data_IF_591867319989
#
_entry.id   IF_591867319989
#
_cell.length_a   1.000
_cell.length_b   1.000
_cell.length_c   1.000
_cell.angle_alpha   90.00
_cell.angle_beta   90.00
_cell.angle_gamma   90.00
#
_symmetry.space_group_name_H-M   'P 1'
#
loop_
_entity.id
_entity.type
_entity.pdbx_description
1 polymer ?
#
# COMPACT_ATOMS: atom_id res chain seq x y z
N UNK A 1 -2.37 14.03 17.25
CA UNK A 1 -1.76 14.20 15.67
C UNK A 1 -2.75 12.94 14.71
N UNK A 2 -3.52 13.00 14.36
CA UNK A 2 -4.26 11.82 13.34
C UNK A 2 -3.69 11.55 12.07
N UNK A 3 -3.00 10.05 12.14
CA UNK A 3 -2.48 9.26 11.53
C UNK A 3 -3.48 8.73 10.21
N UNK A 4 -3.53 8.86 9.17
CA UNK A 4 -4.51 7.58 7.99
C UNK A 4 -3.18 6.57 7.55
N UNK A 5 -3.55 4.95 7.79
CA UNK A 5 -2.35 4.38 7.44
C UNK A 5 -3.20 4.36 5.71
N UNK A 6 -2.04 3.62 4.92
CA UNK A 6 -2.10 3.67 3.68
C UNK A 6 -1.13 2.36 3.17
N UNK A 7 -1.73 1.44 2.98
CA UNK A 7 -1.20 -0.01 2.81
C UNK A 7 -1.85 -0.64 1.39
N UNK A 8 -0.89 -0.95 0.68
CA UNK A 8 -1.40 -2.14 -0.63
C UNK A 8 -1.51 -3.20 -0.37
N UNK A 9 -2.24 -3.91 -0.83
CA UNK A 9 -3.11 -5.25 -1.18
C UNK A 9 -3.42 -5.59 -2.33
N UNK A 10 -3.07 -6.95 -2.51
CA UNK A 10 -3.18 -7.69 -3.77
C UNK A 10 -4.14 -9.30 -3.71
N UNK A 11 -5.10 -9.46 -3.84
CA UNK A 11 -5.98 -10.85 -3.98
C UNK A 11 -6.23 -12.11 -4.25
N UNK A 12 -5.84 -12.86 -3.77
CA UNK A 12 -5.35 -14.09 -4.07
C UNK A 12 -6.76 -15.17 -4.27
N UNK A 13 -6.88 -15.86 -5.78
CA UNK A 13 -7.83 -16.47 -5.69
C UNK A 13 -7.55 -17.82 -6.15
N UNK A 14 -8.52 -19.11 -5.75
CA UNK A 14 -9.09 -20.21 -5.66
C UNK A 14 -9.25 -20.79 -7.00
N UNK A 15 -9.13 -21.91 -7.61
CA UNK A 15 -9.59 -22.27 -8.68
C UNK A 15 -11.12 -22.17 -8.93
N UNK A 16 -11.98 -21.83 -8.45
CA UNK A 16 -13.58 -21.51 -7.86
C UNK A 16 -13.58 -19.92 -8.74
N UNK A 17 -12.39 -19.19 -8.31
CA UNK A 17 -13.06 -17.68 -8.30
C UNK A 17 -12.93 -17.01 -7.00
N UNK A 18 -12.61 -18.01 -6.03
CA UNK A 18 -12.95 -17.44 -4.72
C UNK A 18 -11.73 -17.09 -4.03
N UNK A 19 -11.74 -15.55 -3.89
CA UNK A 19 -11.02 -15.25 -2.42
C UNK A 19 -10.37 -16.06 -1.38
N UNK A 20 -9.17 -16.02 -1.20
CA UNK A 20 -8.68 -17.43 -0.11
C UNK A 20 -7.37 -16.88 0.66
N UNK A 21 -6.84 -15.50 0.35
CA UNK A 21 -6.10 -14.64 1.09
C UNK A 21 -5.83 -13.52 0.74
N UNK A 22 -5.20 -12.57 0.99
CA UNK A 22 -4.97 -11.06 0.58
C UNK A 22 -2.95 -11.23 0.96
N UNK A 23 -2.71 -10.36 0.10
CA UNK A 23 -0.60 -10.33 0.56
C UNK A 23 -0.54 -8.84 0.38
N UNK A 24 -0.04 -8.53 1.10
CA UNK A 24 0.47 -6.96 1.23
C UNK A 24 1.51 -6.45 0.40
N UNK A 25 0.94 -5.59 -0.32
CA UNK A 25 2.25 -5.11 -1.99
C UNK A 25 2.58 -3.85 -1.18
N UNK A 26 3.63 -2.83 -2.40
CA UNK A 26 3.89 -1.99 -2.13
C UNK A 26 2.45 -1.22 -2.62
N UNK A 27 2.43 -0.07 -2.25
CA UNK A 27 1.24 0.82 -3.03
C UNK A 27 1.65 0.97 -4.54
N UNK A 28 0.27 0.68 -5.54
CA UNK A 28 0.48 0.95 -6.50
C UNK A 28 0.53 -0.49 -7.32
N UNK A 29 0.90 -1.53 -6.26
CA UNK A 29 0.85 -2.98 -7.08
C UNK A 29 -0.50 -3.75 -6.66
N UNK A 30 -1.26 -2.82 -5.69
CA UNK A 30 -2.56 -3.50 -5.14
C UNK A 30 -3.54 -2.92 -5.79
N UNK A 31 -5.03 -3.12 -5.22
CA UNK A 31 -6.16 -3.03 -5.78
C UNK A 31 -7.02 -1.76 -5.55
N UNK A 32 -6.48 -0.68 -4.75
CA UNK A 32 -6.53 0.01 -3.88
C UNK A 32 -6.86 1.20 -4.75
N UNK A 33 -7.82 2.12 -4.86
CA UNK A 33 -8.54 3.20 -5.73
C UNK A 33 -8.23 4.65 -4.89
N UNK A 34 -6.48 4.89 -4.95
CA UNK A 34 -5.75 5.51 -4.63
C UNK A 34 -5.79 6.98 -4.62
N UNK A 35 -6.07 7.40 -5.93
CA UNK A 35 -6.42 8.83 -6.51
C UNK A 35 -7.80 9.12 -5.81
N UNK A 36 -9.29 8.46 -5.94
CA UNK A 36 -10.49 8.83 -4.87
C UNK A 36 -10.18 8.80 -3.77
N UNK A 37 -9.38 8.39 -3.04
CA UNK A 37 -8.92 8.17 -1.73
C UNK A 37 -8.32 9.93 -1.69
N UNK A 38 -7.41 10.12 -2.31
CA UNK A 38 -6.82 11.31 -1.80
C UNK A 38 -7.64 12.69 -1.77
N UNK A 39 -8.39 12.82 -3.25
CA UNK A 39 -9.46 13.19 -3.57
C UNK A 39 -10.29 13.58 -2.48
N UNK A 40 -10.48 12.27 -1.98
CA UNK A 40 -12.02 12.53 -0.64
C UNK A 40 -11.36 13.57 0.11
N UNK A 41 -10.11 12.79 0.92
CA UNK A 41 -9.20 13.49 2.34
C UNK A 41 -9.16 15.06 1.76
N UNK A 42 -8.83 15.32 0.34
CA UNK A 42 -8.97 16.93 0.27
C UNK A 42 -10.09 17.32 0.29
N UNK A 43 -11.17 17.20 0.01
CA UNK A 43 -12.62 17.49 -0.01
C UNK A 43 -13.25 17.72 1.47
N UNK A 44 -12.84 16.95 2.49
CA UNK A 44 -13.29 16.88 3.89
C UNK A 44 -12.01 17.89 4.29
N UNK A 45 -10.85 18.47 3.86
CA UNK A 45 -10.16 19.02 4.23
C UNK A 45 -9.32 18.65 5.67
N UNK A 46 -8.90 17.35 5.07
CA UNK A 46 -8.12 16.63 6.03
C UNK A 46 -6.52 17.54 5.76
N UNK A 47 -5.88 17.73 6.77
CA UNK A 47 -4.77 18.17 6.86
C UNK A 47 -3.48 17.46 7.85
N UNK A 48 -4.36 16.52 7.99
CA UNK A 48 -3.50 15.39 8.59
C UNK A 48 -1.97 14.46 7.61
N UNK A 49 -1.15 13.80 8.46
CA UNK A 49 -0.47 13.50 7.88
C UNK A 49 -1.06 11.85 6.85
N UNK A 50 -0.32 11.49 6.12
CA UNK A 50 -0.37 10.17 5.81
C UNK A 50 0.86 9.21 5.83
N UNK A 51 0.31 8.11 6.34
CA UNK A 51 1.39 6.74 7.30
C UNK A 51 1.89 5.65 5.59
N UNK A 52 2.37 5.23 5.44
CA UNK A 52 2.86 4.32 4.47
C UNK A 52 3.10 3.47 5.27
N UNK A 53 2.01 2.24 5.21
CA UNK A 53 2.28 0.93 6.32
C UNK A 53 2.63 0.00 5.07
N UNK A 54 3.25 -0.86 5.88
CA UNK A 54 3.65 -2.49 5.12
C UNK A 54 3.80 -3.10 6.38
N UNK A 55 2.91 -4.65 6.48
CA UNK A 55 3.58 -6.02 7.18
C UNK A 55 3.23 -6.87 6.85
N UNK A 56 3.97 -7.06 5.37
CA UNK A 56 4.49 -8.24 4.66
C UNK A 56 4.35 -9.49 6.00
N UNK A 57 3.55 -10.62 5.69
CA UNK A 57 3.88 -12.04 6.18
C UNK A 57 5.06 -12.56 6.38
N UNK A 58 5.25 -13.10 7.32
CA UNK A 58 6.35 -13.94 7.39
C UNK A 58 6.41 -15.42 6.57
N UNK A 59 5.33 -15.51 5.86
CA UNK A 59 4.69 -16.96 5.38
C UNK A 59 4.38 -16.84 4.04
N UNK A 60 5.41 -16.23 3.45
CA UNK A 60 4.73 -16.18 1.77
C UNK A 60 5.48 -17.80 0.90
N UNK A 61 5.04 -18.28 0.33
CA UNK A 61 6.22 -19.14 -1.02
C UNK A 61 7.26 -18.52 -1.41
N UNK A 62 8.82 -19.01 -0.86
CA UNK A 62 9.70 -18.77 -1.42
C UNK A 62 10.17 -17.33 -0.50
N UNK A 63 9.78 -17.45 0.85
CA UNK A 63 10.05 -16.40 2.08
C UNK A 63 11.96 -16.60 2.27
N UNK A 64 12.07 -15.27 1.43
CA UNK A 64 13.58 -15.02 2.27
C UNK A 64 13.38 -14.27 3.10
N UNK A 65 14.43 -14.06 4.44
CA UNK A 65 14.72 -12.92 5.19
C UNK A 65 15.10 -11.79 4.74
N UNK A 66 14.05 -10.66 4.38
CA UNK A 66 14.32 -9.60 3.86
C UNK A 66 15.79 -8.45 4.54
N UNK A 67 16.23 -8.02 4.04
CA UNK A 67 17.20 -7.31 3.95
C UNK A 67 16.98 -6.30 3.96
N UNK A 68 17.87 -4.91 4.49
CA UNK A 68 17.65 -3.65 4.79
C UNK A 68 17.53 -2.73 3.34
N UNK A 69 18.29 -3.37 2.46
CA UNK A 69 18.63 -2.54 1.24
C UNK A 69 16.81 -3.01 0.62
N UNK A 70 16.18 -4.12 0.84
CA UNK A 70 14.53 -4.55 0.29
C UNK A 70 13.66 -4.13 1.11
N UNK A 71 14.13 -3.26 2.39
CA UNK A 71 13.10 -2.62 3.13
C UNK A 71 12.92 -1.20 2.54
N UNK A 72 14.36 -0.46 2.62
CA UNK A 72 14.41 0.42 1.88
C UNK A 72 13.93 1.00 0.45
N UNK A 73 14.06 0.02 -0.05
CA UNK A 73 13.56 -0.15 -1.52
C UNK A 73 12.19 -0.19 -1.80
N UNK A 74 11.66 -0.97 -1.01
CA UNK A 74 9.88 -0.78 -0.43
C UNK A 74 9.54 0.50 -0.20
N UNK A 75 10.12 1.24 0.65
CA UNK A 75 9.81 2.38 1.68
C UNK A 75 9.65 3.39 0.46
N UNK A 76 10.84 3.20 -0.66
CA UNK A 76 10.98 4.08 -1.67
C UNK A 76 10.04 4.55 -2.69
N UNK A 77 9.63 2.91 -3.34
CA UNK A 77 8.82 2.93 -4.50
C UNK A 77 6.96 3.10 -3.64
N UNK A 78 7.37 3.02 -2.55
CA UNK A 78 5.64 2.89 -1.69
C UNK A 78 5.27 4.95 -1.55
N UNK A 79 6.34 5.51 -1.52
CA UNK A 79 6.92 6.88 -1.11
C UNK A 79 6.62 7.87 -1.92
N UNK A 80 7.57 7.40 -3.65
CA UNK A 80 7.30 8.08 -4.81
C UNK A 80 5.62 7.88 -5.36
N UNK A 81 5.24 6.15 -5.28
CA UNK A 81 3.69 6.08 -5.87
C UNK A 81 3.14 7.39 -5.30
N UNK A 82 2.85 6.89 -3.72
CA UNK A 82 2.09 8.34 -2.69
C UNK A 82 2.29 9.91 -3.28
N UNK A 83 3.33 10.29 -3.41
CA UNK A 83 4.04 11.08 -3.54
C UNK A 83 3.56 11.68 -4.90
N UNK A 84 3.43 10.75 -6.18
CA UNK A 84 2.79 11.23 -7.33
C UNK A 84 1.59 11.71 -7.35
N UNK A 85 0.83 11.13 -6.40
CA UNK A 85 -0.58 11.75 -6.22
C UNK A 85 -0.77 13.56 -5.93
N UNK A 86 0.62 14.08 -5.25
CA UNK A 86 0.54 15.58 -5.11
C UNK A 86 0.29 16.40 -5.93
N UNK A 87 0.66 15.84 -7.44
CA UNK A 87 0.79 16.87 -8.53
C UNK A 87 -1.17 16.49 -9.74
N UNK A 88 -1.82 15.79 -8.66
CA UNK A 88 -3.17 14.99 -9.26
C UNK A 88 -4.56 15.50 -8.51
N UNK A 89 -3.87 16.24 -7.28
CA UNK A 89 -4.82 16.29 -6.35
C UNK A 89 -5.41 18.03 -5.82
#
# INVERSE_FOLDING_TARGET
MIHSHTLGSRLRYGPSGVVYASEEVVPGDGIENWLPFFKACKEVGYEGYFAYEQCAPFLMPGHKKPTVEEIDRRQQVGFDFIKSFESQI
#
